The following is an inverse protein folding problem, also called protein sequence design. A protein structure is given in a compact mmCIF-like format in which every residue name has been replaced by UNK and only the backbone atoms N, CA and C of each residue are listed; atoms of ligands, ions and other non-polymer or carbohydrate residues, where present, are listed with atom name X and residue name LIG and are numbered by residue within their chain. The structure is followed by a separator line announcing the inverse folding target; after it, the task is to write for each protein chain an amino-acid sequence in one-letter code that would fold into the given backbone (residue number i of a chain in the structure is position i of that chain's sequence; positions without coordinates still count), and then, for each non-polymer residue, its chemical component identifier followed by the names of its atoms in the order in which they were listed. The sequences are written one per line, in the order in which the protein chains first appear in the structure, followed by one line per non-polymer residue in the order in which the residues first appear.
data_IF_055164410977
#
_entry.id   IF_055164410977
#
_cell.length_a   1.000
_cell.length_b   1.000
_cell.length_c   1.000
_cell.angle_alpha   90.00
_cell.angle_beta   90.00
_cell.angle_gamma   90.00
#
_symmetry.space_group_name_H-M   'P 1'
#
loop_
_entity.id
_entity.type
_entity.pdbx_description
1 polymer ?
#
# COMPACT_ATOMS: atom_id res chain seq x y z
N UNK A 1 39.16 21.94 26.17
CA UNK A 1 38.86 21.95 24.92
C UNK A 1 39.20 20.54 24.14
N UNK A 2 40.21 20.52 24.19
CA UNK A 2 40.76 19.32 23.10
C UNK A 2 40.12 18.08 23.71
N UNK A 3 40.15 17.71 25.02
CA UNK A 3 39.37 16.20 25.22
C UNK A 3 37.74 16.45 25.11
N UNK A 4 37.30 17.35 24.97
CA UNK A 4 36.01 17.40 24.72
C UNK A 4 35.98 17.50 22.69
N UNK A 5 37.23 17.95 22.33
CA UNK A 5 36.96 17.45 20.74
C UNK A 5 37.79 16.39 20.04
N UNK A 6 38.17 15.88 20.87
CA UNK A 6 38.49 14.17 20.85
C UNK A 6 37.33 13.39 20.85
N UNK A 7 36.49 13.71 21.88
CA UNK A 7 35.44 12.82 22.22
C UNK A 7 33.74 13.28 21.08
N UNK A 8 34.24 14.20 20.77
CA UNK A 8 33.39 14.59 19.72
C UNK A 8 33.46 13.93 18.73
N UNK A 9 35.00 13.56 17.94
CA UNK A 9 35.29 13.14 17.20
C UNK A 9 35.08 11.84 16.98
N UNK A 10 35.53 10.93 17.43
CA UNK A 10 35.20 9.53 18.28
C UNK A 10 33.81 9.24 17.93
N UNK A 11 33.22 10.15 18.41
CA UNK A 11 31.75 9.76 18.06
C UNK A 11 31.03 9.77 17.12
N UNK A 12 31.78 10.87 16.47
CA UNK A 12 31.81 10.74 14.56
C UNK A 12 31.88 9.85 14.09
N UNK A 13 32.80 9.41 14.61
CA UNK A 13 33.68 8.09 13.08
C UNK A 13 32.51 6.87 13.88
N UNK A 14 32.78 6.38 15.08
CA UNK A 14 31.63 5.50 15.79
C UNK A 14 30.25 5.63 15.14
N UNK A 15 29.87 6.78 14.81
CA UNK A 15 28.49 7.17 13.67
C UNK A 15 28.81 6.63 12.43
N UNK A 16 29.80 7.23 12.30
CA UNK A 16 29.95 6.73 10.69
C UNK A 16 30.28 5.27 10.20
N UNK A 17 30.57 4.46 11.44
CA UNK A 17 30.65 3.13 11.04
C UNK A 17 29.18 2.43 11.64
N UNK A 18 28.70 2.90 12.28
CA UNK A 18 27.26 2.25 12.51
C UNK A 18 26.51 3.09 11.23
N UNK A 19 26.61 3.84 10.53
CA UNK A 19 26.03 4.11 9.08
C UNK A 19 25.97 3.57 8.28
N UNK A 20 27.34 2.92 7.73
CA UNK A 20 27.91 2.44 7.01
C UNK A 20 27.55 0.54 7.38
N UNK A 21 27.56 0.18 8.51
CA UNK A 21 27.16 -0.87 8.59
C UNK A 21 25.58 -0.98 8.49
N UNK A 22 24.64 -0.04 8.89
CA UNK A 22 23.50 -0.52 8.14
C UNK A 22 22.98 -0.08 6.29
N UNK A 23 23.72 0.61 6.11
CA UNK A 23 23.99 0.51 4.46
C UNK A 23 24.19 -0.61 3.75
N UNK A 24 25.32 -1.62 4.61
CA UNK A 24 25.86 -2.75 4.05
C UNK A 24 24.23 -3.87 4.18
N UNK A 25 23.60 -3.62 5.49
CA UNK A 25 22.77 -4.96 6.13
C UNK A 25 21.42 -4.29 5.16
N UNK A 26 21.33 -3.27 4.56
CA UNK A 26 20.13 -2.89 3.88
C UNK A 26 20.20 -3.56 2.63
N UNK A 27 21.44 -3.29 1.82
CA UNK A 27 21.91 -3.80 0.60
C UNK A 27 22.27 -5.06 0.36
N UNK A 28 21.92 -6.11 2.12
CA UNK A 28 22.32 -7.31 1.72
C UNK A 28 20.71 -8.02 1.74
N UNK A 29 19.56 -7.35 1.91
CA UNK A 29 18.37 -7.48 2.32
C UNK A 29 17.79 -8.13 0.98
N UNK A 30 17.69 -9.19 1.22
CA UNK A 30 16.58 -10.26 -0.38
C UNK A 30 15.37 -9.66 -0.64
N UNK A 31 15.69 -9.34 -2.20
CA UNK A 31 14.06 -8.73 -2.34
C UNK A 31 13.66 -9.59 -2.86
N UNK A 32 11.83 -10.05 -2.18
CA UNK A 32 10.88 -10.83 -2.10
C UNK A 32 10.62 -10.80 -3.79
N UNK A 33 11.02 -11.33 -5.01
CA UNK A 33 10.42 -11.38 -6.22
C UNK A 33 9.27 -12.76 -5.98
N UNK A 34 7.81 -11.58 -6.77
CA UNK A 34 6.44 -12.98 -6.87
C UNK A 34 6.86 -14.37 -7.40
N UNK A 35 6.66 -15.36 -7.07
CA UNK A 35 6.65 -16.49 -7.80
C UNK A 35 5.53 -16.92 -8.60
N UNK A 36 5.75 -17.52 -9.65
CA UNK A 36 5.41 -17.79 -11.16
C UNK A 36 4.26 -18.86 -10.21
N UNK A 37 2.80 -19.20 -10.90
CA UNK A 37 2.03 -20.53 -10.85
C UNK A 37 1.15 -20.51 -9.29
N UNK A 38 1.11 -19.53 -9.02
CA UNK A 38 0.11 -19.24 -7.45
C UNK A 38 -1.29 -18.74 -8.28
N UNK A 39 -1.96 -19.50 -7.92
CA UNK A 39 -3.48 -19.32 -7.71
C UNK A 39 -4.38 -19.16 -6.86
N UNK A 40 -4.30 -18.52 -5.98
CA UNK A 40 -5.08 -18.00 -4.96
C UNK A 40 -5.70 -16.70 -5.48
N UNK A 41 -7.12 -16.96 -5.88
CA UNK A 41 -7.99 -16.21 -5.76
C UNK A 41 -7.72 -14.59 -5.05
N UNK A 42 -7.69 -13.02 -5.19
CA UNK A 42 -7.77 -12.22 -4.79
C UNK A 42 -9.04 -11.52 -4.75
N UNK A 43 -9.67 -10.49 -3.32
CA UNK A 43 -10.69 -9.91 -3.97
C UNK A 43 -9.73 -8.47 -3.15
N UNK A 44 -9.63 -7.45 -3.90
CA UNK A 44 -8.95 -5.82 -4.04
C UNK A 44 -10.67 -5.50 -3.07
N UNK A 45 -10.38 -4.67 -2.52
CA UNK A 45 -11.09 -4.19 -1.64
C UNK A 45 -10.68 -2.33 -1.46
N UNK A 46 -11.24 -1.48 -2.19
CA UNK A 46 -11.50 -0.09 -1.78
C UNK A 46 -12.67 0.41 -1.63
N UNK A 47 -12.55 1.36 -0.16
CA UNK A 47 -13.87 2.41 0.69
C UNK A 47 -13.46 3.24 -0.21
N UNK A 48 -14.75 4.17 -1.00
CA UNK A 48 -14.03 5.43 -1.75
C UNK A 48 -15.45 6.34 -1.19
N UNK A 49 -14.63 7.69 -1.12
CA UNK A 49 -16.00 9.16 -0.81
C UNK A 49 -15.35 10.30 -1.41
N UNK A 50 -15.67 10.44 -2.71
CA UNK A 50 -15.22 11.91 -3.44
C UNK A 50 -14.34 11.75 -3.62
N UNK A 51 -13.91 10.75 -4.51
CA UNK A 51 -12.39 10.39 -5.07
C UNK A 51 -12.35 10.79 -6.67
N UNK A 52 -12.96 11.43 -7.03
CA UNK A 52 -12.94 11.59 -8.76
C UNK A 52 -11.84 11.87 -9.15
N UNK A 53 -11.03 12.85 -8.68
CA UNK A 53 -9.19 13.14 -9.06
C UNK A 53 -8.60 12.01 -9.00
N UNK A 54 -8.79 10.74 -7.96
CA UNK A 54 -7.68 9.86 -7.56
C UNK A 54 -8.56 8.49 -8.07
N UNK A 55 -9.81 8.32 -7.93
CA UNK A 55 -10.20 7.15 -8.31
C UNK A 55 -9.78 6.80 -10.04
N UNK A 56 -10.11 7.52 -11.11
CA UNK A 56 -9.59 6.52 -12.16
C UNK A 56 -8.03 6.09 -12.25
N UNK A 57 -7.03 6.94 -11.52
CA UNK A 57 -5.53 6.24 -11.65
C UNK A 57 -5.37 5.44 -10.65
N UNK A 58 -5.92 5.17 -9.48
CA UNK A 58 -6.09 3.32 -8.65
C UNK A 58 -7.18 2.21 -9.66
N UNK A 59 -7.89 2.60 -10.25
CA UNK A 59 -8.91 1.56 -11.51
C UNK A 59 -7.46 1.46 -12.61
N UNK A 60 -7.14 2.36 -12.95
CA UNK A 60 -5.66 2.02 -14.42
C UNK A 60 -4.75 0.97 -13.68
N UNK A 61 -4.38 1.18 -12.37
CA UNK A 61 -3.15 0.63 -11.93
C UNK A 61 -3.70 -0.74 -11.84
N UNK A 62 -5.04 -1.05 -11.24
CA UNK A 62 -5.69 -2.27 -10.71
C UNK A 62 -6.12 -3.12 -11.83
N UNK A 63 -6.48 -2.74 -12.58
CA UNK A 63 -7.03 -3.63 -13.83
C UNK A 63 -5.54 -3.96 -14.73
N UNK A 64 -4.45 -3.12 -14.63
CA UNK A 64 -3.46 -3.75 -15.41
C UNK A 64 -2.59 -4.56 -14.34
N UNK A 65 -3.02 -5.16 -13.58
CA UNK A 65 -2.35 -5.73 -12.89
C UNK A 65 -2.06 -7.60 -13.58
N UNK A 66 -1.10 -8.02 -13.33
CA UNK A 66 -0.19 -8.86 -13.82
C UNK A 66 -0.22 -10.39 -13.18
N UNK A 67 -1.98 -10.47 -12.81
CA UNK A 67 -1.85 -11.84 -12.02
C UNK A 67 -3.78 -12.13 -12.94
N UNK A 68 -3.97 -13.50 -12.40
CA UNK A 68 -4.43 -13.66 -13.73
C UNK A 68 -6.10 -13.71 -12.64
N UNK A 69 -6.23 -14.22 -11.15
CA UNK A 69 -7.55 -14.75 -10.42
C UNK A 69 -7.62 -13.66 -9.58
N UNK A 70 -8.37 -12.20 -9.69
CA UNK A 70 -8.35 -11.28 -8.69
C UNK A 70 -9.82 -10.55 -9.03
N UNK A 71 -10.73 -10.09 -7.95
CA UNK A 71 -11.51 -9.14 -8.56
C UNK A 71 -11.78 -7.74 -7.88
N UNK A 72 -12.05 -6.55 -7.96
CA UNK A 72 -12.45 -5.27 -7.63
C UNK A 72 -13.34 -4.79 -7.28
N UNK A 73 -13.47 -4.50 -5.78
CA UNK A 73 -14.87 -4.38 -5.63
C UNK A 73 -14.43 -2.97 -5.08
N UNK A 74 -15.05 -1.70 -5.68
CA UNK A 74 -15.26 -0.59 -4.91
C UNK A 74 -16.08 -0.35 -4.05
N UNK A 75 -16.41 -0.01 -2.89
CA UNK A 75 -17.99 0.16 -2.24
C UNK A 75 -17.24 2.34 -1.67
N UNK A 76 -19.04 2.43 -2.13
CA UNK A 76 -19.16 3.62 -2.78
C UNK A 76 -19.41 4.14 -0.65
N UNK A 77 -18.61 4.51 -0.28
CA UNK A 77 -19.73 5.74 1.06
C UNK A 77 -19.90 7.17 0.66
N UNK A 78 -21.14 6.97 0.05
CA UNK A 78 -22.22 7.97 -0.31
C UNK A 78 -21.76 9.22 -0.98
N UNK A 79 -20.89 9.44 -2.30
CA UNK A 79 -19.82 10.00 -3.09
C UNK A 79 -21.22 10.99 -3.52
N UNK A 80 -21.09 12.13 -3.88
CA UNK A 80 -21.45 13.21 -4.35
C UNK A 80 -21.17 13.92 -5.66
N UNK A 81 -19.97 13.35 -5.67
CA UNK A 81 -18.86 14.12 -7.27
C UNK A 81 -19.36 12.86 -7.95
N UNK A 82 -17.95 13.54 -8.76
CA UNK A 82 -17.97 12.30 -10.11
C UNK A 82 -17.52 10.77 -10.21
N UNK A 83 -17.28 10.89 -8.55
CA UNK A 83 -16.64 8.79 -8.60
C UNK A 83 -16.98 7.91 -9.22
N UNK A 84 -18.61 7.85 -8.83
CA UNK A 84 -19.32 6.77 -8.85
C UNK A 84 -19.52 6.20 -10.82
N UNK A 85 -19.63 7.61 -11.03
CA UNK A 85 -19.40 7.76 -12.65
C UNK A 85 -18.17 6.97 -13.44
N UNK A 86 -16.97 7.63 -12.64
CA UNK A 86 -15.77 7.07 -13.09
C UNK A 86 -15.39 5.41 -13.35
N UNK A 87 -16.14 4.98 -12.12
CA UNK A 87 -15.85 3.84 -11.67
C UNK A 87 -16.32 2.81 -12.70
N UNK A 88 -18.13 3.15 -13.03
CA UNK A 88 -19.00 2.75 -14.00
C UNK A 88 -18.21 2.67 -15.34
N UNK A 89 -16.69 3.09 -15.61
CA UNK A 89 -16.32 3.17 -17.01
C UNK A 89 -15.43 2.03 -16.85
N UNK A 90 -15.43 0.93 -15.50
CA UNK A 90 -14.73 -0.13 -15.89
C UNK A 90 -15.36 -1.42 -16.00
N UNK A 91 -15.79 -1.69 -16.66
CA UNK A 91 -16.63 -2.86 -17.06
C UNK A 91 -16.39 -3.92 -15.81
N UNK A 92 -15.07 -4.75 -15.48
CA UNK A 92 -14.46 -5.56 -15.09
C UNK A 92 -14.29 -5.55 -13.54
N UNK A 93 -14.85 -4.38 -12.62
CA UNK A 93 -14.58 -3.50 -11.43
C UNK A 93 -16.48 -3.49 -11.10
N UNK A 94 -16.44 -4.15 -9.58
CA UNK A 94 -17.69 -4.26 -9.20
C UNK A 94 -17.52 -3.22 -7.93
N UNK A 95 -18.71 -1.90 -8.41
CA UNK A 95 -19.09 -1.10 -7.81
C UNK A 95 -20.42 -1.62 -6.50
N UNK A 96 -20.33 -0.69 -5.31
CA UNK A 96 -21.14 -1.42 -4.28
C UNK A 96 -21.90 0.03 -3.55
N UNK A 97 -22.71 0.70 -3.30
CA UNK A 97 -22.86 1.49 -2.19
C UNK A 97 -23.14 1.18 -1.65
N UNK A 98 -22.89 2.08 0.06
CA UNK A 98 -23.51 1.26 1.20
C UNK A 98 -24.84 1.69 1.55
N UNK A 99 -25.28 1.61 2.24
CA UNK A 99 -26.96 1.91 2.54
C UNK A 99 -26.72 3.03 3.30
N UNK A 100 -27.60 3.63 3.22
CA UNK A 100 -28.21 5.75 3.34
C UNK A 100 -27.75 5.35 4.92
N UNK A 101 -28.05 4.24 6.01
CA UNK A 101 -27.99 4.29 7.33
C UNK A 101 -26.62 4.46 7.55
N UNK A 102 -25.86 4.30 6.88
CA UNK A 102 -24.43 3.90 7.01
C UNK A 102 -23.16 4.39 6.34
N UNK A 103 -22.45 4.43 7.31
CA UNK A 103 -21.33 5.48 6.69
C UNK A 103 -19.78 4.84 7.10
N UNK A 104 -19.04 5.20 6.62
CA UNK A 104 -17.76 5.63 6.48
C UNK A 104 -16.64 4.12 6.23
N UNK A 105 -15.13 4.44 6.21
CA UNK A 105 -14.51 3.10 5.89
C UNK A 105 -14.62 1.87 5.81
N UNK A 106 -14.48 1.47 7.53
CA UNK A 106 -14.61 0.24 8.24
C UNK A 106 -16.01 0.23 7.89
N UNK A 107 -17.28 0.41 7.42
CA UNK A 107 -18.56 -0.08 7.05
C UNK A 107 -18.53 -0.39 5.19
N UNK A 108 -18.03 0.33 5.00
CA UNK A 108 -17.96 -0.15 3.58
C UNK A 108 -16.73 -0.97 3.21
N UNK A 109 -15.68 -1.54 3.87
CA UNK A 109 -14.58 -2.38 3.91
C UNK A 109 -14.98 -3.76 4.27
N UNK A 110 -16.13 -3.98 5.27
CA UNK A 110 -16.70 -4.96 5.74
C UNK A 110 -17.77 -5.19 5.17
N UNK A 111 -18.66 -3.99 4.07
CA UNK A 111 -19.45 -4.47 2.93
C UNK A 111 -18.86 -5.14 1.62
N UNK A 112 -17.78 -4.53 1.53
CA UNK A 112 -16.75 -5.49 0.30
C UNK A 112 -16.20 -6.90 0.70
N UNK A 113 -16.04 -6.88 2.21
CA UNK A 113 -15.58 -8.64 2.67
C UNK A 113 -16.93 -9.30 2.27
N UNK A 114 -17.99 -9.07 2.65
CA UNK A 114 -19.14 -9.49 2.50
C UNK A 114 -19.89 -10.14 1.02
N UNK A 115 -19.14 -9.47 0.09
CA UNK A 115 -19.85 -9.98 -1.52
C UNK A 115 -18.27 -9.94 -2.30
N UNK A 116 -17.16 -10.46 -1.11
CA UNK A 116 -15.87 -11.03 -1.92
C UNK A 116 -15.92 -12.75 -1.99
N UNK A 117 -15.27 -12.75 -2.99
CA UNK A 117 -15.04 -14.27 -3.74
C UNK A 117 -13.91 -14.65 -3.60
N UNK A 118 -12.52 -14.25 -3.46
CA UNK A 118 -11.09 -14.35 -3.10
C UNK A 118 -11.25 -14.75 -1.60
N UNK A 119 -10.31 -15.66 -1.77
CA UNK A 119 -9.50 -16.18 -0.75
C UNK A 119 -8.71 -15.60 0.27
N UNK A 120 -8.10 -14.10 -0.54
CA UNK A 120 -7.36 -13.42 -0.09
C UNK A 120 -7.79 -12.25 0.02
N UNK A 121 -7.77 -11.53 0.91
CA UNK A 121 -8.71 -10.13 1.13
C UNK A 121 -7.15 -9.31 1.06
N UNK A 122 -7.44 -8.08 0.10
CA UNK A 122 -6.53 -7.27 -0.19
C UNK A 122 -6.55 -5.61 -0.16
N UNK A 123 -6.43 -4.74 0.80
CA UNK A 123 -7.59 -3.66 1.08
C UNK A 123 -6.24 -2.25 1.13
N UNK A 124 -6.52 -1.64 -0.10
CA UNK A 124 -6.56 -0.69 -0.26
C UNK A 124 -6.75 0.60 -0.29
N UNK A 125 -6.18 2.56 -0.28
CA UNK A 125 -6.73 3.35 -0.23
C UNK A 125 -7.33 4.20 -1.81
N UNK A 126 -7.70 5.12 -1.85
CA UNK A 126 -8.53 5.26 -2.72
C UNK A 126 -7.42 6.71 -3.87
N UNK A 127 -7.00 6.86 -2.66
CA UNK A 127 -5.32 7.85 -3.48
C UNK A 127 -4.44 7.23 -3.53
N UNK A 128 -4.21 6.31 -3.79
CA UNK A 128 -2.84 4.86 -3.67
C UNK A 128 -2.37 4.42 -4.96
N UNK A 129 -1.60 4.13 -5.47
CA UNK A 129 -0.70 3.50 -6.96
C UNK A 129 -0.04 2.62 -6.50
N UNK A 130 -0.02 1.56 -7.61
CA UNK A 130 0.80 0.41 -7.52
C UNK A 130 1.46 -0.17 -8.92
N UNK A 131 2.22 -1.65 -8.50
CA UNK A 131 3.10 -1.22 -9.34
C UNK A 131 2.17 -2.79 -10.15
N UNK A 132 2.34 -3.04 -11.67
CA UNK A 132 2.02 -4.34 -12.07
C UNK A 132 1.68 -5.70 -11.42
N UNK A 133 2.61 -5.76 -10.58
CA UNK A 133 3.10 -7.11 -9.95
C UNK A 133 2.44 -7.08 -8.57
N UNK A 134 1.60 -6.11 -8.00
CA UNK A 134 1.61 -6.18 -6.86
C UNK A 134 0.41 -6.70 -5.78
N UNK A 135 -0.61 -7.17 -6.49
CA UNK A 135 -1.12 -8.53 -6.48
C UNK A 135 -0.44 -9.74 -6.34
N UNK A 136 0.20 -9.84 -7.46
CA UNK A 136 1.08 -11.11 -7.27
C UNK A 136 2.33 -11.29 -6.29
N UNK A 137 2.82 -10.13 -6.28
CA UNK A 137 3.89 -10.27 -5.26
C UNK A 137 3.04 -10.40 -3.47
N UNK A 138 1.66 -10.09 -3.22
CA UNK A 138 1.08 -10.05 -2.13
C UNK A 138 0.87 -11.46 -1.67
N UNK A 139 0.42 -11.88 -3.00
CA UNK A 139 -0.42 -13.83 -3.14
C UNK A 139 0.47 -14.30 -3.07
N UNK A 140 2.05 -14.51 -3.57
CA UNK A 140 3.23 -15.25 -3.75
C UNK A 140 3.98 -15.37 -2.13
N UNK A 141 3.73 -13.89 -1.25
CA UNK A 141 4.11 -14.01 -0.64
C UNK A 141 3.38 -14.86 0.74
N UNK A 142 1.97 -14.83 0.54
CA UNK A 142 0.86 -15.54 1.31
C UNK A 142 1.29 -17.08 1.01
N UNK A 143 1.28 -17.54 -0.22
CA UNK A 143 1.60 -19.12 -0.51
C UNK A 143 3.01 -19.23 0.41
N UNK A 144 3.93 -18.59 0.25
CA UNK A 144 5.31 -19.46 0.40
C UNK A 144 5.85 -18.93 2.00
N UNK A 145 5.15 -17.86 2.67
CA UNK A 145 5.51 -18.10 4.28
C UNK A 145 4.12 -18.51 4.87
N UNK A 146 2.67 -18.85 4.39
CA UNK A 146 2.04 -19.47 5.00
C UNK A 146 1.37 -18.16 5.68
N UNK A 147 1.99 -16.62 5.61
CA UNK A 147 1.38 -15.39 6.63
C UNK A 147 0.02 -15.40 6.50
N UNK A 148 -0.63 -15.16 8.13
CA UNK A 148 -1.92 -14.88 7.89
C UNK A 148 -2.96 -13.13 7.69
N UNK A 149 -1.71 -12.45 7.93
CA UNK A 149 -1.97 -11.44 7.76
C UNK A 149 -0.70 -10.44 7.03
N UNK A 150 -0.55 -9.54 6.27
CA UNK A 150 0.78 -8.90 5.25
C UNK A 150 0.25 -7.44 5.64
N UNK A 151 1.07 -6.54 6.27
CA UNK A 151 1.15 -5.06 6.21
C UNK A 151 2.43 -4.85 5.04
N UNK A 152 2.03 -4.40 4.21
CA UNK A 152 2.95 -3.42 3.24
C UNK A 152 3.21 -2.49 3.51
N UNK A 153 4.35 -1.93 3.05
CA UNK A 153 4.75 -0.79 2.99
C UNK A 153 4.02 0.72 2.09
N UNK A 154 3.54 1.43 2.42
CA UNK A 154 2.93 2.86 1.96
C UNK A 154 4.64 3.86 1.66
N UNK A 155 4.65 4.12 0.30
CA UNK A 155 5.29 5.51 -0.19
C UNK A 155 4.60 5.95 -0.04
N UNK A 156 5.22 7.44 0.39
CA UNK A 156 4.67 8.72 0.28
C UNK A 156 5.44 9.49 -0.71
N UNK A 157 4.97 9.49 -2.03
CA UNK A 157 5.40 10.81 -2.48
C UNK A 157 5.25 11.80 -2.32
N UNK A 158 6.94 12.45 -2.00
CA UNK A 158 6.93 13.79 -1.37
C UNK A 158 6.49 14.97 -2.36
N UNK A 159 6.14 16.32 -1.90
CA UNK A 159 6.09 17.26 -2.48
C UNK A 159 7.26 18.33 -2.77
N UNK A 160 7.11 19.04 -3.35
CA UNK A 160 8.22 20.60 -3.58
C UNK A 160 9.04 20.78 -2.50
N UNK A 161 8.08 21.10 -1.06
CA UNK A 161 8.27 21.28 -0.20
C UNK A 161 9.33 20.76 1.10
N UNK A 162 10.39 21.66 1.66
CA UNK A 162 11.35 20.57 2.71
C UNK A 162 10.50 19.77 3.80
N UNK A 163 8.96 20.43 4.25
CA UNK A 163 8.24 20.14 5.29
C UNK A 163 7.49 18.11 4.84
N UNK A 164 7.53 18.91 3.30
CA UNK A 164 6.77 17.33 3.11
C UNK A 164 7.74 16.29 2.73
N UNK A 165 8.87 16.50 2.74
CA UNK A 165 10.14 15.64 2.14
C UNK A 165 10.48 15.54 3.40
N UNK A 166 10.56 16.35 4.80
CA UNK A 166 10.28 15.67 6.03
C UNK A 166 9.64 14.65 6.64
N UNK A 167 8.13 15.09 6.37
CA UNK A 167 7.45 14.41 6.70
C UNK A 167 7.12 12.85 6.17
N UNK A 168 7.77 12.78 4.73
CA UNK A 168 7.77 11.43 4.19
C UNK A 168 9.12 10.68 4.57
N UNK A 169 10.23 11.05 5.27
CA UNK A 169 11.89 10.66 5.43
C UNK A 169 11.21 9.77 6.98
N UNK A 170 10.04 10.85 7.80
CA UNK A 170 9.77 10.13 9.08
C UNK A 170 8.75 9.23 9.15
N UNK A 171 7.50 9.53 8.13
CA UNK A 171 6.93 8.26 7.75
C UNK A 171 7.64 6.69 7.06
N UNK A 172 8.68 7.03 6.46
CA UNK A 172 9.56 6.07 5.87
C UNK A 172 9.76 5.38 7.20
N UNK A 173 10.56 6.57 8.56
CA UNK A 173 11.18 5.74 9.56
C UNK A 173 10.29 5.08 10.71
N UNK A 174 9.13 5.67 10.60
CA UNK A 174 7.90 4.98 11.59
C UNK A 174 7.71 3.36 10.87
N UNK A 175 7.56 3.30 9.38
CA UNK A 175 7.59 2.41 9.09
C UNK A 175 8.90 1.36 9.22
N UNK A 176 9.81 1.59 9.25
CA UNK A 176 11.13 0.57 9.04
C UNK A 176 11.31 0.31 10.67
N UNK A 177 10.78 1.24 11.47
CA UNK A 177 10.52 0.89 13.15
C UNK A 177 9.94 -0.35 13.35
N UNK A 178 8.44 -0.15 12.75
CA UNK A 178 7.47 -1.00 13.09
C UNK A 178 7.44 -2.30 12.06
N UNK A 179 8.45 -2.16 11.43
CA UNK A 179 8.20 -3.66 10.60
C UNK A 179 9.79 -4.80 10.75
#
# INVERSE_FOLDING_TARGET
MAIFILILFLLLIAYGFLIDHYRKAWNELSEFSGGTGVKIRASVIVAVRNEERNIGKLLDCLVAQNYPSYEIIIVDDHSTDNTVNIVKEYPSVKIISLPENIYGKKNAIKEGIKNSTGELIITTDADCTMQPLWINTVVSFHHFSDAKFIAAPVNMKPGRSILSIFQSLDFLTLQGITG
#
